data_IF_416479296624
#
_entry.id   IF_416479296624
#
_cell.length_a   1.000
_cell.length_b   1.000
_cell.length_c   1.000
_cell.angle_alpha   90.00
_cell.angle_beta   90.00
_cell.angle_gamma   90.00
#
_symmetry.space_group_name_H-M   'P 1'
#
loop_
_entity.id
_entity.type
_entity.pdbx_description
1 polymer ?
#
# COMPACT_ATOMS: atom_id res chain seq x y z
N UNK A 1 -19.70 -22.59 -12.38
CA UNK A 1 -18.52 -22.62 -13.49
C UNK A 1 -17.27 -21.71 -13.14
N UNK A 2 -16.11 -22.18 -13.34
CA UNK A 2 -15.40 -21.82 -13.17
C UNK A 2 -14.18 -21.62 -14.47
N UNK A 3 -13.81 -20.58 -14.33
CA UNK A 3 -13.04 -20.24 -15.56
C UNK A 3 -11.47 -19.88 -15.24
N UNK A 4 -10.35 -20.08 -15.70
CA UNK A 4 -8.98 -19.57 -15.34
C UNK A 4 -8.54 -19.61 -16.39
N UNK A 5 -7.67 -18.33 -16.54
CA UNK A 5 -6.65 -17.62 -17.33
C UNK A 5 -5.44 -17.67 -16.71
N UNK A 6 -4.24 -18.00 -17.53
CA UNK A 6 -2.92 -18.19 -17.55
C UNK A 6 -2.29 -17.34 -18.29
N UNK A 7 -1.59 -16.44 -17.80
CA UNK A 7 -0.70 -15.43 -18.70
C UNK A 7 0.84 -15.91 -18.32
N UNK A 8 1.23 -15.82 -19.76
CA UNK A 8 2.58 -15.43 -19.96
C UNK A 8 3.67 -14.19 -19.56
N UNK A 9 4.87 -14.25 -19.88
CA UNK A 9 5.81 -13.22 -19.77
C UNK A 9 5.49 -11.92 -20.44
N UNK A 10 5.43 -12.35 -21.83
CA UNK A 10 4.98 -11.51 -23.07
C UNK A 10 3.89 -10.65 -22.75
N UNK A 11 2.33 -11.33 -22.50
CA UNK A 11 1.59 -10.93 -22.22
C UNK A 11 1.53 -9.37 -20.83
N UNK A 12 2.23 -10.21 -20.01
CA UNK A 12 2.02 -9.36 -18.77
C UNK A 12 2.91 -7.54 -19.33
N UNK A 13 4.14 -8.14 -20.08
CA UNK A 13 4.70 -6.93 -20.86
C UNK A 13 4.05 -6.16 -21.70
N UNK A 14 3.28 -6.73 -22.21
CA UNK A 14 2.47 -5.92 -23.41
C UNK A 14 1.27 -5.23 -22.64
N UNK A 15 0.82 -5.72 -21.70
CA UNK A 15 -0.22 -5.28 -20.57
C UNK A 15 0.72 -3.70 -19.84
N UNK A 16 1.40 -4.12 -19.38
CA UNK A 16 2.46 -2.85 -19.18
C UNK A 16 2.65 -1.82 -20.12
N UNK A 17 3.20 -1.83 -21.25
CA UNK A 17 2.96 -0.77 -22.26
C UNK A 17 1.72 -0.19 -22.23
N UNK A 18 0.66 -1.05 -22.22
CA UNK A 18 -1.21 -0.48 -22.30
C UNK A 18 -1.12 0.62 -21.57
N UNK A 19 -1.08 -0.29 -19.89
CA UNK A 19 -1.18 0.51 -18.51
C UNK A 19 -0.41 1.53 -18.67
N UNK A 20 0.89 1.81 -19.11
CA UNK A 20 1.46 3.11 -19.03
C UNK A 20 0.87 4.05 -20.26
N UNK A 21 0.94 3.84 -21.15
CA UNK A 21 0.17 4.40 -21.99
C UNK A 21 -0.99 5.26 -21.78
N UNK A 22 -2.21 4.58 -20.79
CA UNK A 22 -3.40 4.82 -20.50
C UNK A 22 -3.43 5.80 -19.18
N UNK A 23 -2.23 5.56 -18.57
CA UNK A 23 -2.32 6.29 -17.33
C UNK A 23 -2.41 7.86 -17.40
N UNK A 24 -2.77 8.56 -16.55
CA UNK A 24 -2.99 9.81 -16.54
C UNK A 24 -1.56 10.07 -15.06
N UNK A 25 -1.69 9.34 -14.65
CA UNK A 25 -1.02 9.59 -13.38
C UNK A 25 -0.16 8.26 -12.67
N UNK A 26 1.28 8.09 -12.44
CA UNK A 26 1.51 7.17 -11.80
C UNK A 26 1.24 6.08 -10.75
N UNK A 27 0.89 4.88 -10.58
CA UNK A 27 -0.14 4.13 -9.73
C UNK A 27 1.14 3.35 -8.62
N UNK A 28 1.12 3.50 -7.69
CA UNK A 28 2.26 2.98 -6.73
C UNK A 28 2.19 1.45 -6.90
N UNK A 29 0.68 0.84 -7.33
CA UNK A 29 0.58 -0.61 -6.75
C UNK A 29 0.74 -1.11 -7.88
N UNK A 30 1.34 -2.36 -8.31
CA UNK A 30 1.86 -3.60 -9.33
C UNK A 30 0.95 -4.12 -9.33
N UNK A 31 0.10 -4.76 -8.48
CA UNK A 31 -1.43 -5.14 -8.58
C UNK A 31 -2.21 -4.84 -9.69
N UNK A 32 -2.03 -3.62 -10.26
CA UNK A 32 -3.18 -3.05 -11.50
C UNK A 32 -2.45 -3.97 -12.79
N UNK A 33 -1.45 -4.29 -13.02
CA UNK A 33 -1.29 -5.33 -14.39
C UNK A 33 -2.06 -6.47 -14.05
N UNK A 34 -1.94 -7.69 -12.52
CA UNK A 34 -3.12 -8.89 -13.11
C UNK A 34 -4.50 -8.10 -12.98
N UNK A 35 -4.51 -7.12 -12.44
CA UNK A 35 -6.42 -6.54 -12.06
C UNK A 35 -6.63 -6.32 -13.66
N UNK A 36 -6.11 -5.29 -14.45
CA UNK A 36 -6.04 -5.21 -16.23
C UNK A 36 -5.98 -6.38 -16.83
N UNK A 37 -5.52 -7.61 -16.35
CA UNK A 37 -5.38 -8.76 -17.18
C UNK A 37 -6.49 -10.12 -17.23
N UNK A 38 -6.56 -9.80 -15.60
CA UNK A 38 -8.27 -10.24 -15.00
C UNK A 38 -9.88 -9.37 -15.90
N UNK A 39 -9.57 -7.77 -15.90
CA UNK A 39 -10.52 -7.49 -16.14
C UNK A 39 -10.63 -7.22 -17.65
N UNK A 40 -9.77 -7.99 -18.57
CA UNK A 40 -9.74 -8.21 -19.96
C UNK A 40 -10.43 -9.23 -20.18
N UNK A 41 -9.65 -10.12 -19.61
CA UNK A 41 -10.03 -12.20 -19.68
C UNK A 41 -12.01 -11.93 -19.15
N UNK A 42 -12.46 -11.40 -18.47
CA UNK A 42 -13.84 -11.26 -17.81
C UNK A 42 -14.61 -10.63 -18.67
N UNK A 43 -14.30 -9.40 -19.52
CA UNK A 43 -14.67 -9.06 -20.41
C UNK A 43 -15.00 -9.91 -21.64
N UNK A 44 -14.76 -10.89 -21.42
CA UNK A 44 -14.64 -11.49 -23.02
C UNK A 44 -16.23 -12.18 -22.59
N UNK A 45 -16.76 -12.15 -21.58
CA UNK A 45 -17.96 -13.25 -20.71
C UNK A 45 -18.67 -12.34 -20.58
N UNK A 46 -18.63 -11.46 -19.89
CA UNK A 46 -19.13 -10.30 -18.71
C UNK A 46 -19.22 -8.65 -19.20
N UNK A 47 -20.23 -7.82 -18.80
CA UNK A 47 -20.06 -6.52 -19.35
C UNK A 47 -19.89 -5.86 -17.29
N UNK A 48 -20.57 -6.32 -16.45
CA UNK A 48 -20.55 -5.98 -15.06
C UNK A 48 -19.88 -7.11 -14.49
N UNK A 49 -19.07 -7.11 -12.98
CA UNK A 49 -18.44 -7.60 -12.69
C UNK A 49 -18.24 -6.97 -10.86
N UNK A 50 -18.64 -8.26 -10.15
CA UNK A 50 -18.60 -7.89 -8.74
C UNK A 50 -17.43 -8.22 -8.36
N UNK A 51 -16.68 -7.58 -7.36
CA UNK A 51 -15.44 -7.83 -6.61
C UNK A 51 -15.30 -7.52 -5.28
N UNK A 52 -14.54 -8.10 -4.60
CA UNK A 52 -14.52 -8.02 -2.87
C UNK A 52 -13.90 -6.81 -2.54
N UNK A 53 -13.61 -5.98 -3.37
CA UNK A 53 -12.11 -4.82 -3.13
C UNK A 53 -13.24 -4.32 -2.14
N UNK A 54 -12.36 -3.52 -0.88
CA UNK A 54 -13.23 -3.42 0.58
C UNK A 54 -13.45 -3.67 1.63
N UNK A 55 -13.40 -4.96 1.32
CA UNK A 55 -13.84 -6.09 2.52
C UNK A 55 -12.67 -6.25 3.07
N UNK A 56 -11.39 -6.02 3.28
CA UNK A 56 -10.24 -5.89 4.26
C UNK A 56 -9.96 -4.71 5.43
N UNK A 57 -10.45 -3.52 4.29
CA UNK A 57 -10.64 -2.11 4.94
C UNK A 57 -11.81 -2.41 6.09
N UNK A 58 -13.09 -2.67 5.58
CA UNK A 58 -14.37 -3.03 6.44
C UNK A 58 -14.10 -3.97 7.73
N UNK A 59 -13.57 -4.83 7.07
CA UNK A 59 -13.85 -6.06 8.41
C UNK A 59 -12.13 -6.23 8.90
N UNK A 60 -11.26 -5.53 8.22
CA UNK A 60 -9.94 -5.63 9.09
C UNK A 60 -9.11 -6.78 8.98
N UNK A 61 -9.51 -7.09 7.46
CA UNK A 61 -8.34 -8.72 7.12
C UNK A 61 -6.81 -8.49 6.85
N UNK A 62 -6.35 -7.44 6.60
CA UNK A 62 -4.87 -6.64 6.89
C UNK A 62 -3.98 -7.68 8.15
N UNK A 63 -3.21 -8.21 7.67
CA UNK A 63 -1.87 -8.66 8.95
C UNK A 63 -2.06 -7.35 9.99
N UNK A 64 -1.55 -6.08 9.84
CA UNK A 64 -1.27 -5.18 10.51
C UNK A 64 -2.21 -4.76 11.45
N UNK A 65 -3.58 -5.35 10.80
CA UNK A 65 -4.78 -4.62 12.14
C UNK A 65 -4.58 -6.08 13.06
N UNK A 66 -4.39 -7.31 12.57
CA UNK A 66 -4.63 -8.26 13.63
C UNK A 66 -2.88 -8.28 14.87
N UNK A 67 -1.68 -6.96 14.40
CA UNK A 67 -0.85 -7.15 14.89
C UNK A 67 -1.22 -5.80 15.94
N UNK A 68 -2.18 -5.15 15.76
CA UNK A 68 -2.25 -3.58 16.21
C UNK A 68 -2.22 -3.80 17.57
N UNK A 69 -2.59 -4.98 18.17
CA UNK A 69 -2.80 -4.87 19.45
C UNK A 69 -1.53 -5.53 20.43
N UNK A 70 -0.58 -5.86 19.51
CA UNK A 70 0.67 -6.57 19.98
C UNK A 70 1.70 -5.45 19.68
N UNK A 71 1.87 -4.40 19.16
CA UNK A 71 2.23 -3.30 18.57
C UNK A 71 2.14 -2.33 19.35
N UNK A 72 1.80 -2.17 20.24
CA UNK A 72 1.50 -0.93 21.27
C UNK A 72 2.92 -0.63 22.05
N UNK A 73 3.44 -2.20 22.30
CA UNK A 73 4.44 -1.93 22.69
C UNK A 73 5.53 -1.61 21.88
N UNK A 74 5.63 -1.43 20.93
CA UNK A 74 6.62 -0.53 20.20
C UNK A 74 6.84 1.01 20.01
N UNK A 75 5.66 1.46 20.27
CA UNK A 75 5.24 3.13 20.75
C UNK A 75 6.38 3.31 21.93
N UNK A 76 7.22 2.47 22.85
CA UNK A 76 7.40 2.54 24.02
C UNK A 76 8.70 2.92 23.17
N UNK A 77 9.55 2.34 22.36
CA UNK A 77 10.51 2.61 21.69
C UNK A 77 10.48 3.91 21.37
N UNK A 78 11.52 4.78 21.37
CA UNK A 78 12.03 6.49 21.39
C UNK A 78 12.13 6.51 19.73
N UNK A 79 11.64 7.34 19.25
CA UNK A 79 11.70 7.42 17.57
C UNK A 79 13.43 7.64 17.29
N UNK A 80 14.53 8.46 17.61
CA UNK A 80 15.83 8.12 17.37
C UNK A 80 16.49 6.36 17.31
N UNK A 81 15.90 6.12 18.53
CA UNK A 81 16.25 4.83 18.44
C UNK A 81 15.86 3.54 17.25
N UNK A 82 14.24 3.98 16.85
CA UNK A 82 13.57 3.25 16.09
C UNK A 82 14.59 3.57 15.00
N UNK A 83 14.58 4.61 14.63
CA UNK A 83 15.50 5.43 13.03
C UNK A 83 16.76 4.58 13.01
N UNK A 84 17.33 4.21 13.99
CA UNK A 84 18.66 3.65 14.18
C UNK A 84 18.51 1.75 13.93
N UNK A 85 17.49 1.49 14.02
CA UNK A 85 16.93 0.32 13.85
C UNK A 85 16.48 -0.05 12.66
N UNK A 86 15.86 0.87 11.99
CA UNK A 86 15.56 1.18 10.67
C UNK A 86 16.68 1.09 9.61
N UNK A 87 17.48 2.04 9.90
CA UNK A 87 18.59 2.05 9.37
C UNK A 87 19.42 0.81 8.92
N UNK A 88 19.92 0.43 9.93
CA UNK A 88 20.45 -0.59 10.34
C UNK A 88 19.91 -1.91 9.27
N UNK A 89 18.82 -1.97 9.81
CA UNK A 89 17.40 -3.55 8.78
C UNK A 89 17.79 -3.33 7.06
N UNK A 90 18.00 -2.17 6.64
CA UNK A 90 17.04 -1.50 5.22
C UNK A 90 18.90 -1.60 4.67
N UNK A 91 19.76 -1.83 5.24
CA UNK A 91 21.01 -2.25 4.97
C UNK A 91 21.76 -3.49 4.89
N UNK A 92 20.71 -4.63 5.31
CA UNK A 92 20.88 -6.10 5.18
C UNK A 92 19.98 -6.04 3.92
N UNK A 93 20.73 -7.01 3.13
CA UNK A 93 19.92 -7.37 1.49
C UNK A 93 18.96 -8.13 1.97
N UNK A 94 17.89 -7.80 1.03
CA UNK A 94 16.41 -8.30 1.46
C UNK A 94 17.04 -9.79 0.40
N UNK A 95 16.01 -10.94 1.08
CA UNK A 95 16.35 -12.25 0.78
C UNK A 95 15.09 -12.50 -0.92
N UNK A 96 15.60 -13.02 -1.33
CA UNK A 96 14.03 -12.56 -2.84
C UNK A 96 12.61 -13.78 -2.41
N UNK A 97 12.47 -14.21 -1.47
CA UNK A 97 10.97 -14.86 -0.77
C UNK A 97 10.36 -13.58 -0.32
N UNK A 98 9.73 -13.33 -1.04
CA UNK A 98 7.67 -12.69 -0.34
C UNK A 98 7.49 -13.10 0.88
N UNK A 99 7.42 -12.43 1.74
CA UNK A 99 6.92 -12.60 2.75
C UNK A 99 7.59 -13.41 3.99
N UNK A 100 8.95 -12.95 3.46
CA UNK A 100 10.14 -14.13 4.42
C UNK A 100 10.19 -13.02 5.64
N UNK A 101 10.47 -13.90 6.98
CA UNK A 101 10.74 -13.15 8.64
C UNK A 101 11.24 -12.14 8.51
N UNK A 102 12.44 -11.88 7.71
CA UNK A 102 13.32 -10.63 6.79
C UNK A 102 12.52 -9.83 6.45
N UNK A 103 12.09 -9.90 5.78
CA UNK A 103 10.99 -8.78 4.95
C UNK A 103 9.71 -8.55 6.14
N UNK A 104 9.30 -9.51 6.75
CA UNK A 104 8.63 -8.90 7.57
C UNK A 104 9.10 -7.85 8.81
N UNK A 105 10.44 -8.47 9.59
CA UNK A 105 11.10 -7.33 10.54
C UNK A 105 11.19 -6.12 9.57
N UNK A 106 11.93 -6.17 8.39
CA UNK A 106 12.37 -4.73 7.68
C UNK A 106 11.18 -3.78 7.73
N UNK A 107 9.67 -4.59 7.19
CA UNK A 107 8.92 -3.71 7.23
C UNK A 107 8.32 -2.95 8.56
N UNK A 108 8.50 -3.80 9.38
CA UNK A 108 7.78 -3.31 11.12
C UNK A 108 8.56 -2.47 11.55
N UNK A 109 10.13 -2.12 11.50
CA UNK A 109 11.05 -1.77 11.94
C UNK A 109 10.82 -0.16 11.44
N UNK A 110 10.41 -0.14 10.13
CA UNK A 110 10.13 1.28 9.65
C UNK A 110 8.74 2.38 10.16
N UNK A 111 7.98 1.87 11.23
CA UNK A 111 6.92 1.83 11.74
C UNK A 111 7.89 2.28 13.53
N UNK A 112 8.90 1.36 13.91
CA UNK A 112 9.41 2.14 15.39
C UNK A 112 9.10 3.49 15.78
N UNK A 113 9.09 3.81 16.74
CA UNK A 113 9.26 5.03 17.15
C UNK A 113 7.89 6.40 16.58
N UNK A 114 7.37 5.72 15.45
CA UNK A 114 6.32 6.64 15.15
C UNK A 114 5.16 6.75 15.77
N UNK A 115 3.89 7.48 15.55
CA UNK A 115 2.88 7.37 16.42
C UNK A 115 2.10 6.38 15.56
N UNK A 116 1.18 6.07 16.47
CA UNK A 116 0.67 3.86 15.60
C UNK A 116 -0.68 4.31 14.61
N UNK A 117 -1.23 5.29 14.80
CA UNK A 117 -1.60 5.68 13.17
C UNK A 117 -0.75 6.18 11.81
N UNK A 118 0.01 6.21 11.97
CA UNK A 118 1.47 6.27 11.18
C UNK A 118 2.26 4.79 10.65
N UNK A 119 2.50 4.31 11.66
CA UNK A 119 3.33 2.85 11.93
C UNK A 119 2.60 2.30 10.71
N UNK A 120 1.50 2.23 10.41
CA UNK A 120 0.71 1.23 9.14
C UNK A 120 1.23 1.31 8.26
N UNK A 121 1.10 2.95 8.16
CA UNK A 121 1.16 3.53 6.52
C UNK A 121 2.63 3.24 6.20
N UNK A 122 3.32 3.09 7.08
CA UNK A 122 4.86 2.93 7.00
C UNK A 122 5.42 1.35 6.69
N UNK A 123 4.32 0.91 7.57
CA UNK A 123 4.65 -0.69 6.97
C UNK A 123 4.17 -1.24 5.59
N UNK A 124 3.53 -0.40 4.96
CA UNK A 124 3.15 -0.46 3.50
C UNK A 124 3.26 0.13 2.25
N UNK A 125 4.20 1.23 3.18
CA UNK A 125 5.05 1.61 2.27
C UNK A 125 6.25 1.20 1.26
N UNK A 126 6.86 1.25 -0.19
CA UNK A 126 7.37 0.86 -0.64
C UNK A 126 8.59 1.14 -0.20
N UNK A 127 8.36 2.39 0.21
CA UNK A 127 9.84 3.04 0.36
C UNK A 127 10.19 3.87 1.79
N UNK A 128 11.15 3.78 2.47
CA UNK A 128 11.33 4.45 4.08
C UNK A 128 11.64 6.11 3.58
N UNK A 129 11.63 6.48 5.27
CA UNK A 129 12.04 8.16 4.85
C UNK A 129 13.21 8.18 4.10
N UNK A 130 14.22 7.45 4.49
CA UNK A 130 15.67 7.59 4.26
C UNK A 130 15.91 7.54 2.82
N UNK A 131 15.09 6.79 1.72
CA UNK A 131 14.97 6.07 0.94
C UNK A 131 14.63 7.22 -0.14
N UNK A 132 13.17 7.97 0.68
CA UNK A 132 12.97 9.28 -0.10
C UNK A 132 13.44 10.17 -0.12
N UNK A 133 14.10 10.59 0.91
CA UNK A 133 15.40 11.49 1.15
C UNK A 133 16.23 11.70 0.19
N UNK A 134 17.06 10.28 -0.41
CA UNK A 134 17.64 10.32 -1.33
C UNK A 134 17.23 10.21 -2.94
N UNK A 135 16.17 10.01 -2.73
CA UNK A 135 15.20 9.81 -3.92
C UNK A 135 15.10 11.91 -4.46
N UNK A 136 15.01 12.64 -3.48
CA UNK A 136 14.31 13.75 -4.19
C UNK A 136 15.19 14.99 -3.31
N UNK A 137 14.85 15.88 -4.12
CA UNK A 137 15.88 17.19 -4.22
C UNK A 137 15.68 17.30 -3.52
N UNK A 138 16.73 18.33 -2.19
CA UNK A 138 17.20 18.60 -1.30
C UNK A 138 15.91 20.03 -1.00
N UNK A 139 15.53 20.63 -1.86
CA UNK A 139 14.38 21.89 -2.02
C UNK A 139 13.47 21.51 -1.55
N UNK A 140 13.11 20.36 -2.41
CA UNK A 140 11.40 19.80 -2.48
C UNK A 140 11.44 19.02 -0.89
N UNK A 141 12.63 18.29 -0.62
CA UNK A 141 12.73 17.68 1.00
C UNK A 141 12.31 18.58 1.77
N UNK A 142 12.87 20.31 1.69
CA UNK A 142 13.01 21.40 3.00
C UNK A 142 11.42 21.75 3.13
N UNK A 143 10.51 21.88 1.74
CA UNK A 143 9.21 22.27 1.87
C UNK A 143 8.59 21.03 2.10
N UNK A 144 8.44 19.66 1.72
CA UNK A 144 7.31 18.54 1.65
C UNK A 144 8.52 17.53 2.50
N UNK A 145 8.79 17.82 3.77
CA UNK A 145 9.08 16.50 4.65
C UNK A 145 7.92 15.41 4.85
N UNK A 146 8.92 14.43 4.85
CA UNK A 146 7.75 12.94 5.21
C UNK A 146 6.99 13.27 6.67
N UNK A 147 7.10 13.84 7.28
CA UNK A 147 6.44 14.04 9.03
C UNK A 147 5.30 15.21 8.32
N UNK A 148 5.58 15.59 7.42
CA UNK A 148 4.43 17.11 6.95
C UNK A 148 3.73 16.98 6.21
N UNK A 149 4.33 15.64 5.42
CA UNK A 149 2.95 15.10 4.44
C UNK A 149 1.85 13.95 5.19
N UNK A 150 2.23 13.21 6.22
CA UNK A 150 2.09 12.57 6.86
C UNK A 150 0.24 13.85 7.43
N UNK A 151 1.11 14.93 8.62
CA UNK A 151 0.32 15.26 9.38
C UNK A 151 -0.54 16.13 8.15
N UNK A 152 -0.47 16.01 7.36
CA UNK A 152 -1.70 17.10 6.20
C UNK A 152 -2.35 15.74 5.30
N UNK A 153 -1.91 14.58 5.32
CA UNK A 153 -3.07 13.96 4.59
C UNK A 153 -3.58 13.02 5.55
N UNK A 154 -3.14 12.83 6.72
CA UNK A 154 -4.23 12.05 7.71
C UNK A 154 -5.53 12.87 8.37
N UNK A 155 -6.61 12.18 8.36
CA UNK A 155 -7.74 13.15 8.47
C UNK A 155 -7.60 13.60 9.89
N UNK A 156 -7.98 15.42 9.91
CA UNK A 156 -7.81 15.76 11.00
C UNK A 156 -8.77 15.28 12.47
N UNK A 157 -9.45 13.92 12.16
CA UNK A 157 -11.01 13.69 12.64
C UNK A 157 -10.26 12.38 13.26
N UNK A 158 -9.07 11.80 13.44
CA UNK A 158 -8.42 10.88 13.70
C UNK A 158 -7.80 11.31 15.07
N UNK A 159 -7.90 10.56 16.12
CA UNK A 159 -7.75 10.56 17.39
C UNK A 159 -6.61 10.01 17.20
N UNK A 160 -5.00 10.44 17.42
CA UNK A 160 -3.53 10.27 17.19
C UNK A 160 -3.78 9.26 18.47
N UNK A 161 -4.42 9.40 19.73
CA UNK A 161 -3.90 8.66 21.12
C UNK A 161 -4.57 7.36 21.45
N UNK A 162 -5.83 7.20 20.62
CA UNK A 162 -6.37 5.62 20.35
C UNK A 162 -5.52 5.09 19.43
N UNK A 163 -5.15 3.67 19.53
CA UNK A 163 -4.67 2.29 18.66
C UNK A 163 -5.87 1.40 18.93
N UNK A 164 -7.54 2.09 18.41
CA UNK A 164 -7.97 1.04 18.03
C UNK A 164 -7.89 0.84 16.77
N UNK A 165 -8.46 -0.62 16.92
CA UNK A 165 -8.58 -1.39 15.00
C UNK A 165 -9.67 -0.68 14.20
N UNK A 166 -10.83 -0.13 14.67
CA UNK A 166 -11.83 0.92 14.28
C UNK A 166 -11.12 1.88 13.80
N UNK A 167 -9.83 3.04 14.30
CA UNK A 167 -9.44 3.99 13.69
C UNK A 167 -8.83 3.14 12.72
N UNK A 168 -7.85 2.65 12.88
CA UNK A 168 -6.92 2.17 11.69
C UNK A 168 -8.22 1.38 10.11
N UNK A 169 -9.39 0.92 10.72
CA UNK A 169 -10.03 0.98 10.09
C UNK A 169 -10.67 2.04 8.95
N UNK A 170 -11.33 3.22 10.16
CA UNK A 170 -11.24 4.72 9.52
C UNK A 170 -10.58 4.85 8.46
N UNK A 171 -9.34 4.98 8.85
CA UNK A 171 -7.91 5.35 7.83
C UNK A 171 -7.41 4.87 7.01
N UNK A 172 -8.15 3.19 6.73
CA UNK A 172 -8.00 2.50 6.07
C UNK A 172 -8.70 2.61 4.56
N UNK A 173 -10.34 2.57 5.08
CA UNK A 173 -11.19 3.24 4.10
C UNK A 173 -11.16 4.28 3.72
N UNK A 174 -11.16 5.26 4.33
CA UNK A 174 -10.75 6.81 3.64
C UNK A 174 -9.34 7.19 3.46
N UNK A 175 -8.46 6.52 3.39
CA UNK A 175 -7.38 6.82 2.33
C UNK A 175 -6.54 5.84 1.74
N UNK A 176 -6.41 4.81 2.27
CA UNK A 176 -5.98 3.32 1.40
C UNK A 176 -7.09 3.23 0.24
N UNK A 177 -8.16 2.70 0.56
CA UNK A 177 -9.22 2.35 -0.34
C UNK A 177 -9.53 3.38 -1.12
N UNK A 178 -9.76 4.14 -1.42
CA UNK A 178 -10.68 5.30 -2.53
C UNK A 178 -8.84 5.70 -3.61
N UNK A 179 -7.83 6.01 -2.67
CA UNK A 179 -6.65 6.32 -3.65
C UNK A 179 -5.57 5.55 -3.84
N UNK A 180 -6.30 3.94 -3.78
CA UNK A 180 -5.33 2.97 -4.10
C UNK A 180 -5.82 1.74 -4.57
N UNK A 181 -6.51 0.91 -3.85
CA UNK A 181 -7.45 0.21 -4.34
C UNK A 181 -8.47 0.32 -5.16
N UNK A 182 -9.52 1.41 -5.30
CA UNK A 182 -10.61 1.79 -6.26
C UNK A 182 -9.95 2.29 -7.35
N UNK A 183 -9.31 2.80 -7.24
CA UNK A 183 -8.71 3.66 -8.26
C UNK A 183 -7.69 2.54 -8.96
N UNK A 184 -6.84 1.50 -8.67
CA UNK A 184 -6.54 0.57 -9.43
C UNK A 184 -7.27 -0.01 -9.96
N UNK A 185 -8.51 -0.45 -9.31
CA UNK A 185 -9.66 -1.46 -9.91
C UNK A 185 -10.59 -0.71 -11.08
N UNK A 186 -10.94 0.61 -11.13
CA UNK A 186 -11.75 1.53 -11.56
C UNK A 186 -10.62 1.50 -12.76
N UNK A 187 -9.61 2.25 -12.69
CA UNK A 187 -8.77 2.13 -14.27
C UNK A 187 -8.70 0.90 -14.50
N UNK A 188 -8.17 -0.07 -13.98
CA UNK A 188 -8.08 -1.27 -14.97
C UNK A 188 -8.95 -1.90 -15.58
N UNK A 189 -10.35 -1.84 -14.83
CA UNK A 189 -11.23 -2.38 -15.74
C UNK A 189 -11.75 -1.54 -16.55
N UNK A 190 -11.66 -0.11 -16.31
CA UNK A 190 -12.60 0.53 -17.15
C UNK A 190 -11.04 1.10 -18.59
N UNK A 191 -10.34 0.70 -18.52
CA UNK A 191 -9.35 0.46 -19.81
C UNK A 191 -9.86 -0.80 -20.84
N UNK A 192 -10.51 -1.83 -19.92
CA UNK A 192 -11.16 -2.64 -21.17
C UNK A 192 -12.21 -2.86 -21.13
N UNK A 193 -12.92 -1.67 -20.10
CA UNK A 193 -14.66 -1.33 -20.66
C UNK A 193 -15.46 -2.63 -19.94
N UNK A 194 -14.54 -3.38 -18.75
CA UNK A 194 -15.33 -4.09 -17.62
C UNK A 194 -16.22 -2.71 -16.85
N UNK A 195 -17.24 -2.58 -16.41
CA UNK A 195 -17.60 -2.19 -14.81
C UNK A 195 -17.46 -2.67 -14.06
N UNK A 196 -16.60 -2.42 -13.10
CA UNK A 196 -16.60 -3.40 -11.44
C UNK A 196 -17.71 -2.78 -10.83
N UNK A 197 -18.09 -3.85 -9.57
CA UNK A 197 -18.71 -3.05 -8.43
C UNK A 197 -18.62 -3.86 -7.04
#
# INVERSE_FOLDING_TARGET
DNSIAEFNSNEIMKSLEIVENKMDEPLGDPSILPTFLLSKFAKESVKVALSGDGADELFCGYAPFKSANYLKFLNLIPQNIGQVITSTMERIPSQDNYMSYHFLIKHISRGLGWPSHQQVFRWMSPFSDNNISALLNKEFISEYSPKKMWDEILPKEINAKTNSIDELSKIFSRLYLPNDILTKIDRASMYNGLEVR
#
